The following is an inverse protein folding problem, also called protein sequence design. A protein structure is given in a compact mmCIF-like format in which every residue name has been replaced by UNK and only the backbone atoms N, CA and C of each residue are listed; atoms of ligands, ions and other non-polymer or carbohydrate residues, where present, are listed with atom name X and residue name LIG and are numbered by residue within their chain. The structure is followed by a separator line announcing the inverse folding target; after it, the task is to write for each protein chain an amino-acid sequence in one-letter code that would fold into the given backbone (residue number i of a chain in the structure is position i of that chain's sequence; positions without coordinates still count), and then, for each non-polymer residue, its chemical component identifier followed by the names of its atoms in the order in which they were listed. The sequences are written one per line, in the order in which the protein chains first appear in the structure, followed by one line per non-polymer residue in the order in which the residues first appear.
data_IF_919869117782
#
_entry.id   IF_919869117782
#
_cell.length_a   1.000
_cell.length_b   1.000
_cell.length_c   1.000
_cell.angle_alpha   90.00
_cell.angle_beta   90.00
_cell.angle_gamma   90.00
#
_symmetry.space_group_name_H-M   'P 1'
#
loop_
_entity.id
_entity.type
_entity.pdbx_description
1 polymer ?
#
# COMPACT_ATOMS: atom_id res chain seq x y z
N UNK A 1 -12.56 6.14 -1.98
CA UNK A 1 -12.66 5.86 -0.79
C UNK A 1 -11.28 5.26 -0.99
N UNK A 2 -10.37 4.84 0.00
CA UNK A 2 -9.28 3.92 0.29
C UNK A 2 -9.25 2.90 1.30
N UNK A 3 -9.48 1.91 1.33
CA UNK A 3 -8.87 0.73 2.53
C UNK A 3 -7.64 1.34 2.48
N UNK A 4 -6.88 1.02 3.91
CA UNK A 4 -5.58 1.01 4.55
C UNK A 4 -5.39 -0.28 4.28
N UNK A 5 -4.00 -0.62 3.77
CA UNK A 5 -3.62 -2.40 3.93
C UNK A 5 -2.21 -1.68 4.74
N UNK A 6 -1.31 -1.23 3.72
CA UNK A 6 0.13 -1.24 4.95
C UNK A 6 0.62 0.25 3.61
N UNK A 7 1.82 0.58 4.87
CA UNK A 7 2.26 1.86 4.81
C UNK A 7 3.86 1.30 5.25
N UNK A 8 4.27 1.85 3.71
CA UNK A 8 5.73 1.53 4.04
C UNK A 8 6.71 3.06 4.16
N UNK A 9 7.73 3.60 4.70
CA UNK A 9 8.58 4.39 4.91
C UNK A 9 9.85 4.16 5.14
N UNK A 10 10.73 4.93 4.98
CA UNK A 10 12.23 5.40 4.80
C UNK A 10 12.44 5.76 6.41
N UNK A 11 12.64 5.54 7.24
CA UNK A 11 13.07 6.68 8.19
C UNK A 11 14.17 7.73 8.12
N UNK A 12 14.02 8.98 8.35
CA UNK A 12 14.98 9.77 8.66
C UNK A 12 15.51 10.26 9.78
N UNK A 13 15.98 9.50 10.79
CA UNK A 13 16.28 10.58 12.19
C UNK A 13 14.65 10.75 12.95
N UNK A 14 13.74 10.17 12.70
CA UNK A 14 12.28 9.64 13.65
C UNK A 14 12.26 8.95 14.80
N UNK A 15 11.97 9.03 15.61
CA UNK A 15 12.32 8.14 16.99
C UNK A 15 10.80 7.39 17.08
N UNK A 16 10.05 8.06 17.30
CA UNK A 16 8.41 7.37 17.22
C UNK A 16 7.26 8.08 15.64
N UNK A 17 6.77 7.26 15.33
CA UNK A 17 5.25 7.73 14.65
C UNK A 17 4.41 7.49 14.88
N UNK A 18 3.42 8.46 15.41
CA UNK A 18 2.06 8.25 15.32
C UNK A 18 0.83 8.07 13.98
N UNK A 19 0.43 7.03 13.10
CA UNK A 19 -0.74 7.61 12.12
C UNK A 19 -1.71 7.41 12.74
N UNK A 20 -2.36 8.68 12.48
CA UNK A 20 -3.73 9.25 12.58
C UNK A 20 -4.31 8.86 11.28
N UNK A 21 -5.37 8.28 11.20
CA UNK A 21 -6.41 8.21 9.82
C UNK A 21 -7.87 8.74 10.39
N UNK A 22 -8.53 9.39 8.93
CA UNK A 22 -9.98 10.40 9.43
C UNK A 22 -11.11 9.46 8.64
N UNK A 23 -11.60 8.85 8.84
CA UNK A 23 -12.46 7.90 7.31
C UNK A 23 -13.69 8.76 7.71
N UNK A 24 -14.79 8.48 6.70
CA UNK A 24 -15.99 8.94 6.03
C UNK A 24 -16.59 8.37 6.85
N UNK A 25 -17.75 9.35 8.21
CA UNK A 25 -18.60 8.91 8.80
C UNK A 25 -19.79 8.16 8.59
N UNK A 26 -19.85 7.26 8.92
CA UNK A 26 -21.01 6.03 8.43
C UNK A 26 -22.14 6.54 8.74
N UNK A 27 -22.96 7.29 9.17
CA UNK A 27 -24.09 8.56 9.31
C UNK A 27 -23.65 9.73 9.08
N UNK A 28 -24.92 10.18 8.34
CA UNK A 28 -24.68 11.58 7.77
C UNK A 28 -24.83 12.59 9.10
N UNK A 29 -24.91 12.39 10.19
CA UNK A 29 -25.10 13.13 11.50
C UNK A 29 -23.49 13.16 12.50
N UNK A 30 -22.68 11.99 11.89
CA UNK A 30 -21.39 12.06 12.69
C UNK A 30 -20.21 12.84 12.12
N UNK A 31 -19.55 13.98 13.33
CA UNK A 31 -18.27 14.41 12.51
C UNK A 31 -17.70 13.68 12.48
N UNK A 32 -16.48 13.85 11.29
CA UNK A 32 -15.69 13.16 10.82
C UNK A 32 -14.54 13.27 11.65
N UNK A 33 -13.89 12.67 12.75
CA UNK A 33 -12.83 12.77 13.91
C UNK A 33 -11.63 11.75 13.40
N UNK A 34 -10.50 12.31 13.45
CA UNK A 34 -8.98 12.22 13.78
C UNK A 34 -8.90 10.81 14.78
N UNK A 35 -9.03 9.42 14.50
CA UNK A 35 -8.60 8.61 15.02
C UNK A 35 -7.37 7.70 14.95
N UNK A 36 -6.40 7.08 15.91
CA UNK A 36 -5.14 6.67 15.85
C UNK A 36 -5.21 5.77 15.47
N UNK A 37 -4.26 5.07 14.35
CA UNK A 37 -4.65 3.68 14.02
C UNK A 37 -2.94 3.22 14.05
N UNK A 38 -2.04 3.63 14.53
CA UNK A 38 -0.90 3.29 14.79
C UNK A 38 -0.62 4.55 16.24
N UNK A 39 -0.10 4.13 17.41
CA UNK A 39 0.20 5.12 18.23
C UNK A 39 1.45 4.44 18.71
N UNK A 40 2.78 5.87 18.50
CA UNK A 40 3.76 5.55 18.69
C UNK A 40 4.88 4.27 18.90
N UNK A 41 4.49 3.98 17.23
CA UNK A 41 5.21 2.99 17.05
C UNK A 41 6.95 3.54 16.93
N UNK A 42 7.73 2.74 17.55
CA UNK A 42 9.10 2.78 18.01
C UNK A 42 9.72 2.89 16.66
N UNK A 43 11.11 3.73 15.94
CA UNK A 43 11.47 3.66 14.74
C UNK A 43 12.90 3.58 15.32
N UNK A 44 13.33 4.33 16.43
CA UNK A 44 14.96 4.19 16.79
C UNK A 44 14.93 3.24 18.26
N UNK A 45 16.03 2.41 18.58
CA UNK A 45 15.50 1.80 19.77
C UNK A 45 15.91 2.69 20.63
N UNK A 46 17.34 3.59 20.21
CA UNK A 46 17.61 4.50 20.88
C UNK A 46 17.72 6.06 20.58
N UNK A 47 16.39 6.84 20.99
CA UNK A 47 16.38 8.69 20.12
C UNK A 47 17.80 9.34 20.00
N UNK A 48 18.71 8.99 20.80
CA UNK A 48 20.36 9.61 20.60
C UNK A 48 20.95 8.87 20.09
N UNK A 49 20.83 7.81 19.00
CA UNK A 49 21.59 7.32 18.63
C UNK A 49 21.91 7.41 17.20
N UNK A 50 22.08 6.87 16.25
CA UNK A 50 21.77 6.65 14.82
C UNK A 50 21.39 5.65 14.47
N UNK A 51 21.18 4.30 15.32
CA UNK A 51 20.55 2.99 15.25
C UNK A 51 19.31 2.94 14.71
N UNK A 52 18.99 2.50 13.23
CA UNK A 52 17.65 2.10 12.37
C UNK A 52 17.20 3.87 12.08
N UNK A 53 18.05 5.06 12.13
CA UNK A 53 17.78 6.33 12.00
C UNK A 53 17.40 6.39 10.20
N UNK A 54 17.87 5.63 9.27
CA UNK A 54 17.90 5.15 7.73
C UNK A 54 17.05 3.81 7.51
N UNK A 55 16.45 3.19 8.63
CA UNK A 55 15.85 1.88 7.94
C UNK A 55 14.78 1.95 7.34
N UNK A 56 14.34 1.07 6.54
CA UNK A 56 12.78 1.00 6.22
C UNK A 56 11.78 0.14 7.21
N UNK A 57 10.98 0.72 7.19
CA UNK A 57 9.65 0.33 8.25
C UNK A 57 8.60 -0.05 7.29
N UNK A 58 7.87 -0.91 7.87
CA UNK A 58 6.27 -1.49 7.23
C UNK A 58 5.46 -1.83 7.92
N UNK A 59 4.47 -0.88 8.36
CA UNK A 59 3.00 -0.54 9.11
C UNK A 59 2.39 -1.36 8.49
N UNK A 60 1.98 -2.82 8.75
CA UNK A 60 1.01 -3.35 8.62
C UNK A 60 -0.54 -3.33 9.06
N UNK A 61 -1.30 -4.42 8.79
CA UNK A 61 -2.44 -4.64 9.38
C UNK A 61 -2.51 -5.12 10.78
N UNK A 62 -1.69 -6.39 11.03
CA UNK A 62 -1.48 -6.27 12.40
C UNK A 62 -1.04 -5.30 13.54
N UNK A 63 -0.38 -4.46 13.06
CA UNK A 63 0.02 -3.45 13.93
C UNK A 63 -1.26 -2.30 13.77
N UNK A 64 -1.88 -1.88 13.39
CA UNK A 64 -3.14 -1.02 13.61
C UNK A 64 -4.10 -1.39 14.59
N UNK A 65 -4.60 -0.69 15.37
CA UNK A 65 -5.22 -0.72 16.50
C UNK A 65 -6.74 -1.49 15.89
N UNK A 66 -7.10 -0.79 14.66
CA UNK A 66 -8.18 -0.83 13.74
C UNK A 66 -8.28 -1.38 12.19
N UNK A 67 -9.16 -1.53 11.73
CA UNK A 67 -9.08 -1.78 10.34
C UNK A 67 -9.46 -0.44 9.47
N UNK A 68 -8.69 0.56 9.10
CA UNK A 68 -8.90 1.55 8.60
C UNK A 68 -9.80 0.99 7.97
N UNK A 69 -11.42 1.37 7.13
CA UNK A 69 -12.40 1.19 5.84
C UNK A 69 -12.68 2.65 5.46
N UNK A 70 -12.92 3.51 4.69
CA UNK A 70 -13.02 4.56 4.07
C UNK A 70 -12.60 5.93 4.59
N UNK A 71 -11.11 5.53 4.21
CA UNK A 71 -9.70 6.62 4.91
C UNK A 71 -10.49 7.44 3.67
N UNK A 72 -10.16 8.41 4.58
CA UNK A 72 -10.73 10.05 3.67
C UNK A 72 -9.12 10.67 3.62
N UNK A 73 -8.65 10.46 4.87
CA UNK A 73 -7.13 11.25 5.17
C UNK A 73 -6.40 10.63 6.38
N UNK A 74 -4.55 10.81 5.87
CA UNK A 74 -3.73 10.19 6.68
C UNK A 74 -2.79 11.81 7.55
N UNK A 75 -2.69 11.15 8.83
CA UNK A 75 -1.81 12.14 9.32
C UNK A 75 -0.52 11.41 9.85
N UNK A 76 0.69 11.55 8.96
CA UNK A 76 2.07 10.79 10.45
C UNK A 76 2.15 11.98 11.42
N UNK A 77 2.28 11.78 12.25
CA UNK A 77 3.21 12.56 13.53
C UNK A 77 4.36 11.69 13.86
N UNK A 78 5.55 12.97 13.19
CA UNK A 78 6.42 12.22 13.81
C UNK A 78 7.12 12.97 14.83
N UNK A 79 7.47 12.28 15.82
CA UNK A 79 7.92 12.65 17.19
C UNK A 79 9.74 12.38 17.34
N UNK A 80 11.01 13.69 17.52
CA UNK A 80 12.32 13.01 18.18
C UNK A 80 12.71 13.54 19.25
N UNK A 81 12.89 13.22 20.76
CA UNK A 81 12.47 13.29 21.84
C UNK A 81 14.74 13.77 21.90
N UNK A 82 15.35 13.60 21.30
CA UNK A 82 16.79 13.86 20.85
C UNK A 82 16.55 15.45 20.45
N UNK A 83 17.40 15.95 21.07
CA UNK A 83 18.06 17.57 20.51
C UNK A 83 18.95 17.41 19.66
N UNK A 84 19.48 16.76 19.49
CA UNK A 84 20.99 16.35 18.47
C UNK A 84 20.22 16.44 17.75
N UNK A 85 19.04 15.98 16.80
CA UNK A 85 18.42 15.78 15.58
C UNK A 85 17.63 16.87 15.45
N UNK A 86 18.02 17.97 14.76
CA UNK A 86 17.61 18.81 14.29
C UNK A 86 16.40 18.85 12.90
N UNK A 87 16.91 18.01 12.36
CA UNK A 87 16.30 17.64 11.01
C UNK A 87 15.84 16.43 11.44
N UNK A 88 14.44 15.98 11.41
CA UNK A 88 14.08 14.83 11.49
C UNK A 88 12.69 14.51 10.35
N UNK A 89 12.72 13.41 9.68
CA UNK A 89 11.56 13.04 8.86
C UNK A 89 11.28 11.62 8.63
N UNK A 90 10.78 11.55 7.77
CA UNK A 90 10.52 10.08 7.07
C UNK A 90 10.61 10.36 5.27
N UNK A 91 11.17 9.14 4.59
CA UNK A 91 11.50 9.44 3.00
C UNK A 91 10.32 8.51 2.80
N UNK A 92 10.29 8.43 1.32
CA UNK A 92 9.71 7.13 0.50
C UNK A 92 8.58 6.30 1.29
N UNK A 93 7.37 7.49 1.43
CA UNK A 93 6.48 7.31 1.90
C UNK A 93 5.61 6.46 1.15
N UNK A 94 5.32 5.55 0.68
CA UNK A 94 4.13 4.73 -0.25
C UNK A 94 3.30 3.91 0.79
N UNK A 95 1.83 4.20 0.49
CA UNK A 95 0.58 3.74 1.08
C UNK A 95 -0.25 3.10 0.11
N UNK A 96 -0.19 1.31 0.83
CA UNK A 96 -0.69 0.37 -0.38
C UNK A 96 -2.04 -0.13 -0.25
N UNK A 97 -3.28 -0.44 -1.09
CA UNK A 97 -4.36 -0.51 -0.26
C UNK A 97 -4.15 -2.56 0.18
N UNK A 98 -5.02 -3.10 0.77
CA UNK A 98 -4.71 -4.37 1.47
C UNK A 98 -4.76 -5.47 0.11
N UNK A 99 -3.84 -6.30 0.43
CA UNK A 99 -3.14 -7.55 -0.53
C UNK A 99 -4.67 -7.98 -0.37
N UNK A 100 -4.90 -8.19 -1.96
CA UNK A 100 -5.83 -9.16 -2.34
C UNK A 100 -5.47 -10.43 -2.03
N UNK A 101 -5.88 -11.57 -1.23
CA UNK A 101 -5.08 -12.85 -1.40
C UNK A 101 -5.41 -13.41 -2.64
N UNK A 102 -4.65 -14.08 -3.53
CA UNK A 102 -4.54 -14.54 -5.00
C UNK A 102 -5.72 -15.88 -4.77
N UNK A 103 -5.93 -16.12 -3.69
CA UNK A 103 -7.29 -17.53 -3.57
C UNK A 103 -8.38 -16.98 -5.29
N UNK A 104 -8.67 -15.95 -5.48
CA UNK A 104 -9.64 -15.21 -6.55
C UNK A 104 -8.57 -15.19 -7.88
N UNK A 105 -7.54 -15.22 -7.73
CA UNK A 105 -6.76 -14.88 -8.85
C UNK A 105 -6.02 -16.19 -9.25
N UNK A 106 -5.60 -17.03 -8.24
CA UNK A 106 -5.17 -18.61 -8.65
C UNK A 106 -6.30 -19.33 -9.74
N UNK A 107 -7.93 -19.08 -9.37
CA UNK A 107 -8.29 -19.95 -10.37
C UNK A 107 -7.98 -19.73 -12.06
N UNK A 108 -8.03 -18.45 -11.97
CA UNK A 108 -7.75 -17.97 -13.89
C UNK A 108 -6.30 -17.83 -14.02
N UNK A 109 -5.79 -17.83 -13.31
CA UNK A 109 -4.00 -18.33 -13.59
C UNK A 109 -3.95 -19.55 -13.80
N UNK A 110 -4.36 -20.27 -12.95
CA UNK A 110 -3.87 -22.48 -12.66
C UNK A 110 -4.68 -22.84 -13.81
N UNK A 111 -6.04 -22.14 -14.56
CA UNK A 111 -6.52 -22.47 -15.88
C UNK A 111 -5.56 -22.42 -16.98
N UNK A 112 -5.11 -20.86 -16.97
CA UNK A 112 -4.10 -20.37 -18.30
C UNK A 112 -2.87 -21.61 -18.40
N UNK A 113 -2.11 -21.84 -16.90
CA UNK A 113 -0.64 -22.77 -17.02
C UNK A 113 -0.99 -24.07 -17.55
N UNK A 114 -2.62 -24.47 -16.79
CA UNK A 114 -2.87 -25.82 -17.24
C UNK A 114 -2.89 -26.39 -19.07
N UNK A 115 -3.54 -25.17 -19.50
CA UNK A 115 -3.69 -25.14 -20.84
C UNK A 115 -2.76 -24.75 -21.69
N UNK A 116 -1.43 -24.42 -20.89
CA UNK A 116 -0.37 -24.14 -22.33
C UNK A 116 0.59 -24.95 -21.85
N UNK A 117 0.28 -26.81 -21.40
CA UNK A 117 1.48 -27.74 -21.55
C UNK A 117 0.86 -28.71 -22.54
N UNK A 118 -0.51 -28.12 -23.58
CA UNK A 118 -1.15 -29.25 -24.06
C UNK A 118 -0.64 -28.99 -25.96
N UNK A 119 0.28 -28.09 -25.81
CA UNK A 119 1.03 -27.46 -27.23
C UNK A 119 2.40 -28.06 -27.46
N UNK A 120 2.77 -28.36 -26.65
CA UNK A 120 4.23 -29.33 -27.10
C UNK A 120 4.49 -30.62 -26.93
N UNK A 121 3.72 -31.01 -28.25
CA UNK A 121 4.34 -32.50 -28.71
C UNK A 121 4.11 -33.35 -30.27
N UNK A 122 5.13 -32.83 -30.67
CA UNK A 122 5.42 -32.96 -32.38
C UNK A 122 4.48 -33.93 -32.90
N UNK A 123 4.21 -34.46 -34.18
CA UNK A 123 3.48 -35.40 -34.57
C UNK A 123 3.79 -36.22 -35.32
N UNK A 124 3.69 -37.94 -35.05
CA UNK A 124 3.08 -39.34 -35.76
C UNK A 124 2.07 -40.09 -34.80
N UNK A 125 1.51 -40.44 -35.43
CA UNK A 125 0.66 -41.50 -35.48
C UNK A 125 1.02 -42.92 -34.23
N UNK A 126 0.35 -43.41 -33.97
CA UNK A 126 -1.55 -44.12 -34.33
C UNK A 126 -2.21 -44.58 -33.21
N UNK A 127 -3.15 -44.38 -33.50
CA UNK A 127 -4.53 -45.68 -32.66
C UNK A 127 -5.40 -44.70 -31.74
N UNK A 128 -6.48 -44.53 -32.24
CA UNK A 128 -8.18 -44.92 -31.17
C UNK A 128 -8.75 -44.35 -30.19
N UNK A 129 -9.41 -43.28 -30.27
CA UNK A 129 -10.60 -42.95 -30.06
C UNK A 129 -10.88 -42.47 -28.35
N UNK A 130 -11.28 -41.13 -28.34
CA UNK A 130 -12.71 -40.24 -27.67
C UNK A 130 -12.76 -38.97 -28.09
N UNK A 131 -13.84 -38.50 -28.54
CA UNK A 131 -14.66 -36.96 -28.70
C UNK A 131 -14.65 -36.18 -27.83
N UNK A 132 -14.40 -35.20 -27.77
CA UNK A 132 -14.86 -34.48 -27.54
C UNK A 132 -14.39 -33.68 -25.51
N UNK A 133 -13.67 -32.46 -25.80
CA UNK A 133 -13.80 -31.07 -25.12
C UNK A 133 -12.51 -30.26 -25.10
N UNK A 134 -12.71 -29.86 -26.24
CA UNK A 134 -11.76 -28.27 -27.06
C UNK A 134 -12.52 -27.53 -25.95
N UNK A 135 -12.22 -26.70 -24.67
CA UNK A 135 -13.30 -25.85 -24.21
C UNK A 135 -13.04 -24.37 -25.16
N UNK A 136 -14.93 -24.34 -24.99
CA UNK A 136 -15.01 -23.13 -25.89
C UNK A 136 -14.34 -22.06 -26.15
N UNK A 137 -14.09 -21.44 -27.35
CA UNK A 137 -13.17 -20.21 -27.95
C UNK A 137 -13.72 -19.31 -26.85
N UNK A 138 -14.79 -19.06 -26.80
CA UNK A 138 -15.39 -17.53 -26.18
C UNK A 138 -14.72 -17.79 -24.84
N UNK A 139 -14.23 -18.91 -23.91
CA UNK A 139 -14.39 -18.98 -21.97
C UNK A 139 -12.58 -18.02 -22.67
N UNK A 140 -11.70 -18.70 -23.70
CA UNK A 140 -10.63 -18.15 -23.78
C UNK A 140 -10.63 -16.94 -23.69
N UNK A 141 -11.37 -16.65 -24.96
CA UNK A 141 -11.79 -14.84 -25.60
C UNK A 141 -11.98 -13.99 -23.92
N UNK A 142 -12.72 -14.39 -23.65
CA UNK A 142 -13.29 -14.00 -21.90
C UNK A 142 -12.23 -13.63 -20.88
N UNK A 143 -11.18 -14.76 -21.20
CA UNK A 143 -10.05 -14.90 -19.88
C UNK A 143 -8.97 -13.74 -20.22
N UNK A 144 -9.05 -13.92 -21.65
CA UNK A 144 -7.69 -12.82 -21.91
C UNK A 144 -8.70 -11.37 -22.00
N UNK A 145 -9.39 -11.42 -22.82
CA UNK A 145 -10.29 -9.91 -22.46
C UNK A 145 -10.38 -9.27 -21.11
N UNK A 146 -10.54 -10.24 -20.21
CA UNK A 146 -10.50 -9.77 -18.63
C UNK A 146 -9.24 -8.77 -18.13
N UNK A 147 -8.06 -9.89 -18.44
CA UNK A 147 -7.08 -9.55 -18.33
C UNK A 147 -6.26 -8.58 -18.95
N UNK A 148 -6.51 -8.02 -20.22
CA UNK A 148 -6.53 -6.94 -20.84
C UNK A 148 -7.07 -5.56 -20.80
N UNK A 149 -8.49 -5.78 -20.04
CA UNK A 149 -9.38 -5.05 -19.11
C UNK A 149 -8.76 -4.44 -17.91
N UNK A 150 -7.80 -5.61 -16.87
CA UNK A 150 -7.34 -5.48 -15.95
C UNK A 150 -6.06 -4.38 -16.41
N UNK A 151 -5.17 -4.69 -16.92
CA UNK A 151 -4.06 -3.73 -17.87
C UNK A 151 -4.13 -2.90 -18.01
N UNK A 152 -5.35 -2.31 -19.10
CA UNK A 152 -5.87 -1.24 -19.20
C UNK A 152 -6.04 -0.31 -18.42
N UNK A 153 -6.67 -0.97 -17.36
CA UNK A 153 -7.06 -0.05 -15.90
C UNK A 153 -6.43 0.31 -15.20
N UNK A 154 -5.18 -0.48 -14.99
CA UNK A 154 -4.07 0.24 -14.29
C UNK A 154 -3.32 0.95 -14.87
N UNK A 155 -2.95 0.93 -16.32
CA UNK A 155 -2.63 2.33 -17.02
C UNK A 155 -3.10 3.22 -17.00
N UNK A 156 -4.65 3.15 -16.99
CA UNK A 156 -5.43 4.47 -17.18
C UNK A 156 -5.63 5.35 -15.93
N UNK A 157 -5.29 4.33 -14.41
CA UNK A 157 -5.37 4.53 -12.91
C UNK A 157 -4.07 5.50 -12.43
N UNK A 158 -2.70 5.04 -13.45
CA UNK A 158 -1.49 5.83 -13.05
C UNK A 158 -1.39 6.71 -13.21
N UNK A 159 -1.76 7.73 -12.44
CA UNK A 159 -1.82 9.48 -12.45
C UNK A 159 -0.23 9.75 -11.97
N UNK A 160 0.25 9.90 -13.45
CA UNK A 160 1.26 10.78 -13.81
C UNK A 160 1.20 11.96 -12.83
N UNK A 161 0.71 12.32 -11.53
CA UNK A 161 1.23 13.08 -10.75
C UNK A 161 2.33 12.93 -10.12
N UNK A 162 3.30 14.15 -11.00
CA UNK A 162 4.59 14.48 -9.84
C UNK A 162 4.23 15.28 -8.62
N UNK A 163 4.42 14.02 -7.52
CA UNK A 163 4.38 15.08 -5.90
C UNK A 163 4.82 16.57 -6.40
N UNK A 164 4.09 16.91 -5.92
CA UNK A 164 4.19 18.33 -5.85
C UNK A 164 5.20 18.87 -4.71
N UNK A 165 6.49 20.07 -5.41
CA UNK A 165 6.96 19.97 -4.21
C UNK A 165 6.46 21.21 -3.39
N UNK A 166 6.12 20.83 -2.21
CA UNK A 166 5.84 22.15 -1.33
C UNK A 166 7.01 22.49 -0.61
N UNK A 167 7.28 23.96 -1.60
CA UNK A 167 8.36 24.70 -0.81
C UNK A 167 7.73 25.34 0.26
N UNK A 168 7.93 24.51 1.87
CA UNK A 168 7.60 25.72 2.97
C UNK A 168 8.57 26.42 2.89
N UNK A 169 8.47 27.98 2.66
CA UNK A 169 8.77 28.92 2.86
C UNK A 169 9.81 28.93 4.37
N UNK A 170 10.67 29.05 4.77
CA UNK A 170 11.11 28.95 6.29
C UNK A 170 11.24 29.91 6.88
N UNK A 171 10.47 30.00 7.58
CA UNK A 171 10.01 30.65 8.95
C UNK A 171 8.80 29.88 9.98
N UNK A 172 9.85 29.44 10.12
CA UNK A 172 9.24 29.32 12.12
C UNK A 172 9.39 30.28 12.56
N UNK A 173 8.42 31.28 13.11
CA UNK A 173 8.50 31.84 14.22
C UNK A 173 8.82 31.41 15.62
N UNK A 174 9.97 31.06 16.53
CA UNK A 174 10.41 30.57 17.54
C UNK A 174 9.78 31.91 18.39
N UNK A 175 8.73 31.57 19.10
CA UNK A 175 8.57 32.49 20.09
C UNK A 175 9.00 32.26 21.40
N UNK A 176 9.98 32.89 21.37
CA UNK A 176 11.04 32.93 22.57
C UNK A 176 10.17 33.76 23.66
N UNK A 177 9.51 32.29 24.52
CA UNK A 177 8.84 32.41 25.35
C UNK A 177 9.88 32.67 26.93
N UNK A 178 10.90 33.80 26.61
CA UNK A 178 11.21 34.50 27.94
C UNK A 178 10.73 34.97 28.68
N UNK A 179 10.88 34.95 30.14
CA UNK A 179 10.86 35.15 31.29
C UNK A 179 9.30 34.81 32.30
N UNK A 180 9.46 34.21 33.60
CA UNK A 180 10.39 34.49 34.68
C UNK A 180 10.44 33.31 35.69
#
# INVERSE_FOLDING_TARGET
MMTLGNITFKNNYTAFITVKVKCKPQDEKEETRWRDCVRQLRLMPDPHTETASQAYFTVSKSEMLFEPTEVIAVRLVLQQPSPVWAHFGIEEVAIFPPEIKPERLTSVTTWLLENQHLTDSNPRQTSKKHSESTPPVDKITAGLQHLWALTETMRANQTQVSLGRYDVDGSYEINLLSYT
#
